data_IF_593458017403
#
_entry.id   IF_593458017403
#
_cell.length_a   1.000
_cell.length_b   1.000
_cell.length_c   1.000
_cell.angle_alpha   90.00
_cell.angle_beta   90.00
_cell.angle_gamma   90.00
#
_symmetry.space_group_name_H-M   'P 1'
#
loop_
_entity.id
_entity.type
_entity.pdbx_description
1 polymer ?
#
# COMPACT_ATOMS: atom_id res chain seq x y z
N UNK A 1 47.34 6.60 4.58
CA UNK A 1 45.88 6.32 4.43
C UNK A 1 45.45 5.21 4.04
N UNK A 2 44.21 5.10 4.84
CA UNK A 2 42.97 3.82 4.48
C UNK A 2 41.72 4.53 5.11
N UNK A 3 41.24 4.88 3.97
CA UNK A 3 40.28 5.33 3.65
C UNK A 3 38.94 3.74 4.61
N UNK A 4 38.57 4.04 5.46
CA UNK A 4 36.93 3.28 5.99
C UNK A 4 36.04 3.51 5.26
N UNK A 5 35.37 2.47 4.60
CA UNK A 5 33.86 2.60 3.65
C UNK A 5 32.88 2.61 5.30
N UNK A 6 32.19 3.96 5.20
CA UNK A 6 30.90 4.06 6.06
C UNK A 6 30.32 3.25 5.57
N UNK A 7 29.44 2.28 6.91
CA UNK A 7 28.45 1.48 6.70
C UNK A 7 26.74 2.34 6.10
N UNK A 8 26.29 2.42 5.19
CA UNK A 8 25.09 2.53 4.65
C UNK A 8 24.37 1.78 5.23
N UNK A 9 24.81 0.22 6.08
CA UNK A 9 23.58 -0.85 6.15
C UNK A 9 22.24 0.13 7.13
N UNK A 10 22.60 0.83 8.41
CA UNK A 10 22.08 1.35 8.90
C UNK A 10 20.42 2.46 8.57
N UNK A 11 20.85 2.82 7.64
CA UNK A 11 19.72 3.69 6.40
C UNK A 11 18.79 2.57 6.04
N UNK A 12 18.78 1.59 5.72
CA UNK A 12 18.41 0.46 4.55
C UNK A 12 17.35 -0.27 5.28
N UNK A 13 18.15 -0.78 6.47
CA UNK A 13 17.46 -1.42 7.92
C UNK A 13 16.56 -1.17 8.30
N UNK A 14 16.73 0.45 8.51
CA UNK A 14 15.62 1.28 9.16
C UNK A 14 14.18 1.22 7.77
N UNK A 15 14.55 1.57 6.85
CA UNK A 15 13.98 1.59 5.71
C UNK A 15 12.90 0.29 5.82
N UNK A 16 13.67 -0.92 5.71
CA UNK A 16 12.94 -1.95 5.57
C UNK A 16 12.20 -2.57 6.92
N UNK A 17 12.71 -1.80 8.10
CA UNK A 17 11.58 -1.93 9.36
C UNK A 17 10.36 -1.58 9.11
N UNK A 18 10.59 -0.11 8.77
CA UNK A 18 9.58 1.01 8.51
C UNK A 18 8.42 0.59 7.40
N UNK A 19 8.98 0.02 6.08
CA UNK A 19 8.04 -0.80 5.20
C UNK A 19 7.35 -1.68 6.20
N UNK A 20 7.81 -2.71 6.63
CA UNK A 20 7.36 -4.08 7.18
C UNK A 20 6.21 -3.94 7.87
N UNK A 21 6.84 -2.88 8.58
CA UNK A 21 5.59 -2.26 9.83
C UNK A 21 4.28 -1.86 9.78
N UNK A 22 4.38 -0.89 8.36
CA UNK A 22 3.31 -0.65 7.10
C UNK A 22 2.46 -1.74 6.87
N UNK A 23 3.19 -1.98 6.14
CA UNK A 23 2.53 -3.67 5.34
C UNK A 23 1.82 -4.75 6.91
N UNK A 24 2.37 -4.65 7.55
CA UNK A 24 1.94 -5.77 8.95
C UNK A 24 0.43 -4.94 10.00
N UNK A 25 0.38 -3.41 9.51
CA UNK A 25 -0.24 -2.86 9.99
C UNK A 25 -1.77 -2.94 8.65
N UNK A 26 -1.62 -3.11 7.85
CA UNK A 26 -2.12 -3.57 6.35
C UNK A 26 -2.73 -4.86 6.71
N UNK A 27 -1.81 -5.57 6.67
CA UNK A 27 -2.22 -7.11 6.81
C UNK A 27 -3.59 -7.53 7.87
N UNK A 28 -3.49 -6.99 9.11
CA UNK A 28 -4.00 -7.00 10.21
C UNK A 28 -5.07 -6.58 9.76
N UNK A 29 -5.68 -5.17 9.36
CA UNK A 29 -6.93 -4.25 9.33
C UNK A 29 -7.81 -5.55 8.06
N UNK A 30 -6.55 -6.62 6.89
CA UNK A 30 -7.62 -7.26 5.98
C UNK A 30 -7.59 -8.88 6.62
N UNK A 31 -7.40 -9.23 7.91
CA UNK A 31 -7.45 -10.67 8.42
C UNK A 31 -6.71 -11.21 8.34
N UNK A 32 -5.54 -10.65 7.69
CA UNK A 32 -4.06 -11.55 8.00
C UNK A 32 -4.06 -12.28 6.06
N UNK A 33 -2.91 -12.13 5.63
CA UNK A 33 -2.40 -12.61 4.16
C UNK A 33 -2.01 -14.04 4.49
N UNK A 34 -2.87 -15.00 3.82
CA UNK A 34 -2.55 -16.62 3.13
C UNK A 34 -0.92 -17.25 3.28
N UNK A 35 -0.47 -15.92 1.88
CA UNK A 35 0.97 -16.40 1.73
C UNK A 35 1.89 -15.24 1.45
N UNK A 36 3.14 -15.24 1.44
CA UNK A 36 4.19 -14.11 0.79
C UNK A 36 3.67 -13.75 -0.41
N UNK A 37 3.19 -14.55 -1.53
CA UNK A 37 3.17 -14.23 -2.80
C UNK A 37 1.45 -13.67 -2.69
N UNK A 38 0.75 -13.65 -2.03
CA UNK A 38 -0.34 -13.16 -1.68
C UNK A 38 -0.26 -11.40 -1.48
N UNK A 39 0.56 -11.19 -0.26
CA UNK A 39 1.09 -10.06 0.49
C UNK A 39 2.10 -9.32 -0.57
N UNK A 40 2.81 -10.01 -1.40
CA UNK A 40 3.61 -9.19 -2.68
C UNK A 40 2.38 -8.92 -3.53
N UNK A 41 0.90 -9.44 -4.13
CA UNK A 41 0.15 -8.77 -4.83
C UNK A 41 -0.23 -7.62 -4.14
N UNK A 42 -1.05 -7.79 -2.92
CA UNK A 42 -1.11 -6.74 -2.28
C UNK A 42 -0.33 -5.82 -2.57
N UNK A 43 0.86 -5.29 -2.29
CA UNK A 43 1.98 -4.37 -2.28
C UNK A 43 2.01 -4.02 -3.88
N UNK A 44 1.86 -4.70 -4.62
CA UNK A 44 1.89 -4.36 -5.66
C UNK A 44 0.71 -3.35 -6.78
N UNK A 45 -0.60 -4.14 -5.97
CA UNK A 45 -1.63 -3.35 -6.14
C UNK A 45 -2.04 -1.84 -4.93
N UNK A 46 -1.22 -1.90 -4.33
CA UNK A 46 -1.38 -0.84 -3.32
C UNK A 46 -1.58 0.65 -3.30
N UNK A 47 -0.86 1.15 -3.99
CA UNK A 47 -0.19 2.35 -4.64
C UNK A 47 -1.50 2.80 -5.82
N UNK A 48 -2.38 1.92 -6.46
CA UNK A 48 -3.49 2.21 -6.94
C UNK A 48 -4.47 2.24 -6.30
N UNK A 49 -4.49 1.01 -5.41
CA UNK A 49 -5.84 1.57 -4.18
C UNK A 49 -6.05 2.96 -3.84
N UNK A 50 -4.62 3.45 -3.31
CA UNK A 50 -4.50 4.42 -2.42
C UNK A 50 -4.99 5.63 -3.63
N UNK A 51 -4.60 5.54 -4.79
CA UNK A 51 -4.62 6.72 -5.71
C UNK A 51 -6.44 6.85 -5.51
N UNK A 52 -7.07 5.53 -5.95
CA UNK A 52 -8.96 5.56 -6.09
C UNK A 52 -9.09 5.96 -4.85
N UNK A 53 -8.80 5.48 -3.49
CA UNK A 53 -9.44 5.61 -2.05
C UNK A 53 -9.03 6.88 -1.14
N UNK A 54 -8.15 7.31 -1.67
CA UNK A 54 -7.50 9.37 -1.23
C UNK A 54 -7.79 9.91 -2.18
N UNK A 55 -8.57 10.24 -2.97
CA UNK A 55 -8.76 11.57 -3.53
C UNK A 55 -8.62 12.36 -3.12
N UNK A 56 -7.92 13.49 -3.05
CA UNK A 56 -7.39 15.43 -2.48
C UNK A 56 -8.63 15.81 -2.12
N UNK A 57 -8.88 14.89 -0.90
CA UNK A 57 -10.33 15.60 -0.26
C UNK A 57 -9.93 17.16 -0.13
N UNK A 58 -9.16 18.10 -0.36
CA UNK A 58 -9.26 19.63 -0.07
C UNK A 58 -9.48 20.27 -1.46
N UNK A 59 -9.47 19.07 -2.72
CA UNK A 59 -9.43 19.67 -3.71
C UNK A 59 -10.94 19.04 -4.54
N UNK A 60 -11.85 18.97 -4.05
CA UNK A 60 -12.85 17.66 -4.05
C UNK A 60 -14.33 18.53 -3.47
N UNK A 61 -15.31 19.15 -4.26
CA UNK A 61 -16.43 19.24 -3.70
C UNK A 61 -16.80 17.95 -3.23
N UNK A 62 -17.97 17.87 -2.32
CA UNK A 62 -18.32 17.15 -1.57
C UNK A 62 -18.83 15.76 -2.36
N UNK A 63 -20.18 16.43 -3.44
CA UNK A 63 -20.80 15.53 -4.48
C UNK A 63 -19.57 14.73 -5.26
N UNK A 64 -18.17 15.46 -6.03
CA UNK A 64 -17.48 14.83 -6.80
C UNK A 64 -16.43 13.62 -5.86
N UNK A 65 -16.32 13.83 -4.78
CA UNK A 65 -16.16 12.99 -3.63
C UNK A 65 -16.45 11.72 -3.12
N UNK A 66 -18.32 11.68 -3.42
CA UNK A 66 -18.92 10.74 -3.31
C UNK A 66 -18.66 10.07 -4.56
N UNK A 67 -19.08 10.47 -5.52
CA UNK A 67 -19.08 10.18 -7.32
C UNK A 67 -17.85 9.17 -7.24
N UNK A 68 -16.76 9.82 -7.13
CA UNK A 68 -15.71 9.18 -7.61
C UNK A 68 -14.86 7.76 -6.27
N UNK A 69 -15.84 8.20 -4.81
CA UNK A 69 -15.33 7.29 -4.03
C UNK A 69 -16.35 5.71 -4.19
N UNK A 70 -17.78 6.35 -4.94
CA UNK A 70 -18.67 5.17 -5.45
C UNK A 70 -18.34 4.21 -6.53
N UNK A 71 -16.99 4.94 -7.57
CA UNK A 71 -16.69 4.13 -8.71
C UNK A 71 -15.67 3.91 -8.46
N UNK A 72 -15.11 3.88 -6.87
CA UNK A 72 -13.83 3.04 -6.64
C UNK A 72 -14.39 2.12 -5.80
N UNK A 73 -15.55 1.90 -5.22
CA UNK A 73 -16.45 0.98 -4.80
C UNK A 73 -16.42 -0.41 -5.63
N UNK A 74 -17.05 0.21 -6.96
CA UNK A 74 -17.71 -0.74 -7.98
C UNK A 74 -16.01 -1.42 -8.92
N UNK A 75 -15.13 -0.84 -8.35
CA UNK A 75 -13.86 -1.22 -9.01
C UNK A 75 -12.95 -2.41 -8.04
N UNK A 76 -13.76 -2.26 -7.01
CA UNK A 76 -13.05 -3.15 -5.86
C UNK A 76 -12.58 -4.66 -5.93
N UNK A 77 -14.39 -5.11 -6.07
CA UNK A 77 -13.92 -6.64 -6.08
C UNK A 77 -13.31 -7.36 -7.63
N UNK A 78 -12.96 -6.11 -8.51
CA UNK A 78 -11.45 -6.57 -9.66
C UNK A 78 -10.41 -6.20 -9.09
N UNK A 79 -10.34 -5.81 -8.61
CA UNK A 79 -8.76 -5.43 -7.71
C UNK A 79 -8.98 -6.71 -6.52
N UNK A 80 -9.90 -6.87 -5.92
CA UNK A 80 -9.68 -8.25 -4.54
C UNK A 80 -9.69 -9.50 -5.09
N UNK A 81 -10.18 -9.58 -6.86
CA UNK A 81 -9.98 -10.99 -7.32
C UNK A 81 -8.59 -11.12 -7.77
N UNK A 82 -7.83 -9.71 -8.21
CA UNK A 82 -6.21 -10.25 -8.86
C UNK A 82 -5.92 -10.53 -7.52
N UNK A 83 -6.00 -9.75 -6.61
CA UNK A 83 -4.95 -10.19 -5.29
C UNK A 83 -5.26 -12.31 -4.70
N UNK A 84 -6.40 -12.57 -5.07
CA UNK A 84 -6.65 -14.06 -4.60
C UNK A 84 -6.27 -14.83 -5.69
N UNK A 85 -6.37 -14.83 -7.15
CA UNK A 85 -6.01 -15.75 -7.96
C UNK A 85 -4.07 -15.32 -8.23
#
# INVERSE_FOLDING_TARGET
MRQKPGTKQGHSEKVVKDIHRATRKREKLMGRFKSPRQAQRFLSAHDQINTLFRPRRDQLSANFYRHTRSDAQDLWPHYALEMTA
#
